data_IF_520748368127
#
_entry.id   IF_520748368127
#
_cell.length_a   1.000
_cell.length_b   1.000
_cell.length_c   1.000
_cell.angle_alpha   90.00
_cell.angle_beta   90.00
_cell.angle_gamma   90.00
#
_symmetry.space_group_name_H-M   'P 1'
#
loop_
_entity.id
_entity.type
_entity.pdbx_description
1 polymer ?
#
# COMPACT_ATOMS: atom_id res chain seq x y z
N UNK A 1 15.11 -3.01 29.52
CA UNK A 1 15.12 -2.40 28.60
C UNK A 1 14.69 -3.66 27.24
N UNK A 2 14.93 -5.06 27.29
CA UNK A 2 14.26 -5.92 26.85
C UNK A 2 12.53 -6.26 27.34
N UNK A 3 12.25 -6.03 28.36
CA UNK A 3 10.67 -6.41 28.46
C UNK A 3 9.90 -4.98 27.97
N UNK A 4 10.32 -3.93 27.86
CA UNK A 4 9.71 -2.71 27.26
C UNK A 4 9.42 -2.83 25.73
N UNK A 5 10.69 -3.57 24.97
CA UNK A 5 10.38 -3.68 23.75
C UNK A 5 9.62 -5.03 23.38
N UNK A 6 9.67 -6.00 23.92
CA UNK A 6 8.36 -7.20 24.04
C UNK A 6 7.17 -6.59 24.00
N UNK A 7 6.83 -5.64 25.22
CA UNK A 7 5.49 -5.11 25.39
C UNK A 7 4.97 -4.18 23.91
N UNK A 8 6.16 -3.61 23.67
CA UNK A 8 5.89 -2.66 22.70
C UNK A 8 5.17 -3.71 21.40
N UNK A 9 6.03 -4.60 21.23
CA UNK A 9 6.35 -5.45 20.19
C UNK A 9 4.73 -6.15 20.14
N UNK A 10 4.40 -6.72 20.89
CA UNK A 10 2.86 -7.26 21.36
C UNK A 10 1.68 -6.69 21.07
N UNK A 11 2.04 -5.22 21.60
CA UNK A 11 0.78 -4.32 21.46
C UNK A 11 0.39 -3.78 19.98
N UNK A 12 2.01 -4.05 19.37
CA UNK A 12 2.00 -3.40 18.58
C UNK A 12 0.96 -4.80 17.00
N UNK A 13 1.49 -5.86 17.39
CA UNK A 13 0.47 -7.13 16.96
C UNK A 13 -0.51 -7.29 16.83
N UNK A 14 -1.53 -7.01 18.12
CA UNK A 14 -2.49 -6.82 18.64
C UNK A 14 -3.29 -5.63 17.81
N UNK A 15 -2.51 -4.56 17.90
CA UNK A 15 -3.58 -3.57 16.81
C UNK A 15 -3.33 -3.70 15.28
N UNK A 16 -2.73 -4.70 14.60
CA UNK A 16 -2.18 -4.82 13.53
C UNK A 16 -3.48 -5.55 13.50
N UNK A 17 -3.43 -6.71 14.01
CA UNK A 17 -4.70 -7.87 13.97
C UNK A 17 -6.10 -6.91 14.06
N UNK A 18 -6.36 -6.23 14.71
CA UNK A 18 -7.45 -5.78 15.10
C UNK A 18 -7.57 -4.81 13.40
N UNK A 19 -6.79 -4.20 13.30
CA UNK A 19 -6.96 -2.82 12.25
C UNK A 19 -6.47 -4.32 10.87
N UNK A 20 -6.21 -5.03 10.61
CA UNK A 20 -6.45 -5.62 9.58
C UNK A 20 -7.61 -6.45 9.25
N UNK A 21 -7.50 -7.04 10.41
CA UNK A 21 -9.06 -7.67 10.57
C UNK A 21 -10.09 -7.04 10.33
N UNK A 22 -10.32 -5.66 10.84
CA UNK A 22 -11.00 -5.07 10.18
C UNK A 22 -11.44 -4.61 8.56
N UNK A 23 -10.15 -3.96 8.08
CA UNK A 23 -9.67 -3.99 6.56
C UNK A 23 -10.57 -5.45 6.08
N UNK A 24 -9.93 -6.31 6.14
CA UNK A 24 -10.75 -7.68 5.98
C UNK A 24 -11.82 -8.14 6.20
N UNK A 25 -12.59 -7.73 7.21
CA UNK A 25 -13.99 -7.61 7.33
C UNK A 25 -14.60 -6.75 5.97
N UNK A 26 -14.02 -5.72 5.83
CA UNK A 26 -14.58 -5.02 4.91
C UNK A 26 -14.22 -5.01 3.30
N UNK A 27 -13.42 -5.58 3.29
CA UNK A 27 -13.18 -6.43 2.04
C UNK A 27 -14.28 -7.59 1.34
N UNK A 28 -14.09 -8.51 2.15
CA UNK A 28 -15.01 -9.83 2.22
C UNK A 28 -16.62 -9.80 2.50
N UNK A 29 -16.94 -8.88 3.29
CA UNK A 29 -18.41 -8.18 3.75
C UNK A 29 -19.19 -7.35 3.07
N UNK A 30 -18.29 -6.10 2.26
CA UNK A 30 -19.30 -5.61 1.43
C UNK A 30 -18.76 -5.54 0.12
N UNK A 31 -19.46 -5.00 -0.40
CA UNK A 31 -19.94 -5.13 -2.37
C UNK A 31 -18.74 -3.94 -2.75
N UNK A 32 -18.74 -2.62 -1.81
CA UNK A 32 -18.37 -1.70 -1.76
C UNK A 32 -16.51 -1.24 -2.18
N UNK A 33 -16.18 -2.53 -2.37
CA UNK A 33 -14.24 -2.53 -2.97
C UNK A 33 -13.35 -3.28 -1.99
N UNK A 34 -12.43 -2.95 -2.58
CA UNK A 34 -10.89 -3.77 -2.16
C UNK A 34 -10.61 -2.57 -1.08
N UNK A 35 -10.59 -3.13 0.49
CA UNK A 35 -9.93 -1.92 1.58
C UNK A 35 -8.74 -2.77 1.60
N UNK A 36 -8.59 -3.75 1.52
CA UNK A 36 -7.51 -4.69 2.04
C UNK A 36 -6.66 -4.49 0.66
N UNK A 37 -4.94 -3.67 1.15
CA UNK A 37 -4.21 -4.42 0.57
C UNK A 37 -2.93 -4.84 1.14
N UNK A 38 -2.02 -4.86 0.44
CA UNK A 38 -1.14 -5.66 0.71
C UNK A 38 0.15 -4.95 1.17
N UNK A 39 0.39 -3.63 0.88
CA UNK A 39 0.95 -2.33 1.12
C UNK A 39 0.31 -1.90 2.91
N UNK A 40 -0.94 -2.44 3.46
CA UNK A 40 -0.99 -2.36 4.40
C UNK A 40 -0.36 -2.62 5.38
N UNK A 41 -0.18 -4.11 5.28
CA UNK A 41 0.77 -5.03 6.18
C UNK A 41 1.98 -3.99 6.41
N UNK A 42 2.96 -3.55 5.79
CA UNK A 42 4.04 -2.83 6.02
C UNK A 42 3.68 -1.41 6.81
N UNK A 43 2.68 -1.03 6.44
CA UNK A 43 2.16 -0.09 7.26
C UNK A 43 1.96 0.11 8.80
N UNK A 44 1.73 -1.56 8.55
CA UNK A 44 1.17 -1.58 10.59
C UNK A 44 2.09 -1.61 10.96
N UNK A 45 3.41 -2.24 10.63
CA UNK A 45 4.68 -2.07 10.94
C UNK A 45 5.38 -0.55 11.32
N UNK A 46 5.30 0.51 10.27
CA UNK A 46 5.88 1.38 10.87
C UNK A 46 4.71 2.34 11.78
N UNK A 47 3.27 2.32 11.54
CA UNK A 47 2.67 2.83 12.58
C UNK A 47 1.95 2.52 14.05
N UNK A 48 2.27 1.25 13.94
CA UNK A 48 2.15 0.68 15.43
C UNK A 48 3.90 0.42 16.27
N UNK A 49 4.91 -0.07 15.58
CA UNK A 49 6.27 -0.30 15.98
C UNK A 49 7.11 1.00 15.91
N UNK A 50 6.56 1.74 15.07
CA UNK A 50 7.70 3.15 14.80
C UNK A 50 6.82 4.52 14.70
N UNK A 51 5.75 4.31 15.33
CA UNK A 51 5.16 5.90 15.64
C UNK A 51 5.60 7.46 15.47
N UNK A 52 6.91 7.51 16.11
CA UNK A 52 7.55 8.69 16.24
C UNK A 52 8.13 8.98 14.98
N UNK A 53 8.03 7.73 13.79
CA UNK A 53 8.98 7.74 12.49
C UNK A 53 8.21 9.17 11.79
N UNK A 54 8.98 10.14 10.93
CA UNK A 54 7.88 10.77 9.47
C UNK A 54 7.55 10.55 8.84
N UNK A 55 7.30 8.87 8.62
CA UNK A 55 6.99 8.17 8.04
C UNK A 55 6.16 7.37 8.38
N UNK A 56 5.40 7.28 9.63
CA UNK A 56 3.85 7.01 9.96
C UNK A 56 3.27 8.12 10.53
N UNK A 57 3.52 9.12 10.03
CA UNK A 57 2.49 10.12 10.13
C UNK A 57 1.23 9.97 9.42
N UNK A 58 0.06 10.62 10.13
CA UNK A 58 -1.05 10.08 9.22
C UNK A 58 -1.24 10.80 7.57
N UNK A 59 0.13 12.11 7.73
CA UNK A 59 -0.21 12.80 6.69
C UNK A 59 0.44 12.34 5.34
N UNK A 60 1.54 11.46 5.91
CA UNK A 60 2.63 10.46 5.12
C UNK A 60 1.30 9.54 4.50
N UNK A 61 1.08 8.59 5.64
CA UNK A 61 0.23 7.53 5.07
C UNK A 61 -0.92 7.29 4.37
N UNK A 62 -1.65 8.60 4.53
CA UNK A 62 -2.75 9.18 3.55
C UNK A 62 -2.77 9.42 1.94
N UNK A 63 -1.17 10.06 2.48
CA UNK A 63 -1.66 11.15 0.95
C UNK A 63 -0.31 10.25 0.42
N UNK A 64 0.23 9.85 0.63
CA UNK A 64 1.12 8.38 0.08
C UNK A 64 0.81 7.79 -0.39
N UNK A 65 -0.45 7.09 0.42
CA UNK A 65 -1.41 5.69 -0.42
C UNK A 65 -2.13 6.42 -1.37
N UNK A 66 -2.63 7.53 -1.76
CA UNK A 66 -3.18 7.98 -2.37
C UNK A 66 -2.63 8.51 -3.72
N UNK A 67 -1.48 9.28 -3.11
CA UNK A 67 -0.40 9.61 -4.27
C UNK A 67 0.00 8.43 -5.54
N UNK A 68 0.77 7.51 -4.70
CA UNK A 68 1.20 6.12 -5.76
C UNK A 68 0.10 5.54 -6.20
N UNK A 69 -1.06 5.18 -5.76
CA UNK A 69 -2.13 4.82 -6.05
C UNK A 69 -3.05 5.66 -7.75
N UNK A 70 -3.04 7.25 -7.14
CA UNK A 70 -3.50 7.18 -8.47
C UNK A 70 -2.06 7.04 -9.80
N UNK A 71 -1.31 7.31 -9.45
CA UNK A 71 0.47 6.20 -10.67
C UNK A 71 -0.24 5.89 -10.47
N UNK A 72 -0.55 4.27 -10.17
CA UNK A 72 -1.41 3.13 -10.35
C UNK A 72 -2.02 3.01 -11.53
N UNK A 73 -3.46 3.64 -11.21
CA UNK A 73 -4.37 3.51 -12.14
C UNK A 73 -3.74 4.44 -12.87
N UNK A 74 -3.75 5.55 -13.10
CA UNK A 74 -2.59 5.90 -14.27
C UNK A 74 -2.13 5.73 -15.45
N UNK A 75 -1.01 4.93 -15.13
CA UNK A 75 -0.47 4.11 -15.96
C UNK A 75 -0.92 2.94 -16.62
N UNK A 76 -2.28 2.05 -15.60
CA UNK A 76 -2.88 1.11 -15.97
C UNK A 76 -3.94 1.56 -17.06
N UNK A 77 -4.67 2.60 -16.99
CA UNK A 77 -5.19 2.84 -17.71
C UNK A 77 -5.03 3.81 -19.01
N UNK A 78 -3.96 4.65 -19.08
CA UNK A 78 -3.07 5.37 -19.83
C UNK A 78 -1.44 5.02 -20.75
N UNK A 79 -1.26 4.05 -20.03
CA UNK A 79 0.09 3.48 -20.62
C UNK A 79 0.27 1.90 -21.26
N UNK A 80 0.72 1.75 -22.26
CA UNK A 80 0.63 0.73 -23.16
C UNK A 80 1.85 0.33 -23.38
N UNK A 81 2.52 -0.75 -22.33
CA UNK A 81 4.28 -1.00 -22.44
C UNK A 81 3.72 -2.19 -21.52
N UNK A 82 4.96 -3.34 -22.27
CA UNK A 82 5.19 -3.89 -21.24
C UNK A 82 5.36 -4.56 -19.84
N UNK A 83 4.64 -5.18 -19.29
CA UNK A 83 4.13 -5.30 -17.68
C UNK A 83 5.86 -4.89 -16.98
N UNK A 84 7.05 -5.26 -16.88
CA UNK A 84 8.27 -5.67 -16.67
C UNK A 84 9.06 -3.94 -16.96
N UNK A 85 8.55 -3.43 -17.69
CA UNK A 85 9.11 -2.05 -18.17
C UNK A 85 7.74 -0.90 -16.81
N UNK A 86 5.95 -1.04 -17.54
CA UNK A 86 5.48 -0.31 -16.71
C UNK A 86 5.84 -0.24 -15.28
N UNK A 87 5.81 -1.47 -14.25
CA UNK A 87 5.77 -1.50 -13.28
C UNK A 87 6.90 -0.52 -12.45
N UNK A 88 8.41 -1.13 -12.84
CA UNK A 88 9.58 -0.19 -12.59
C UNK A 88 9.10 1.15 -12.76
N UNK A 89 8.88 2.17 -13.78
CA UNK A 89 8.90 3.46 -14.15
C UNK A 89 7.65 3.74 -13.06
N UNK A 90 6.37 3.12 -12.99
CA UNK A 90 5.82 3.65 -12.48
C UNK A 90 5.93 3.48 -10.87
N UNK A 91 6.40 2.57 -9.94
CA UNK A 91 7.22 2.84 -8.82
C UNK A 91 8.23 4.04 -8.77
N UNK A 92 9.08 4.08 -9.75
CA UNK A 92 10.19 5.11 -9.81
C UNK A 92 9.18 6.74 -9.43
N UNK A 93 8.41 6.70 -10.58
CA UNK A 93 7.49 7.85 -10.41
C UNK A 93 6.67 7.99 -9.09
N UNK A 94 5.95 7.07 -8.86
CA UNK A 94 5.38 7.30 -7.40
C UNK A 94 5.98 7.82 -6.25
N UNK A 95 7.08 7.00 -6.07
CA UNK A 95 8.39 7.09 -5.00
C UNK A 95 9.32 9.23 -5.31
N UNK A 96 9.17 9.32 -6.44
CA UNK A 96 9.34 10.35 -6.76
C UNK A 96 8.81 11.39 -6.19
N UNK A 97 7.29 11.49 -6.53
CA UNK A 97 6.43 12.37 -6.31
C UNK A 97 5.71 12.34 -4.53
N UNK A 98 6.10 11.33 -3.96
CA UNK A 98 6.41 11.26 -2.70
C UNK A 98 7.11 12.11 -2.12
N UNK A 99 8.24 11.84 -2.71
CA UNK A 99 9.76 12.84 -1.89
C UNK A 99 9.30 14.25 -2.25
N UNK A 100 9.29 14.51 -3.28
CA UNK A 100 8.44 16.19 -4.11
C UNK A 100 7.91 16.80 -3.31
N UNK A 101 6.76 16.09 -2.96
CA UNK A 101 5.37 16.43 -1.82
C UNK A 101 5.53 16.34 -0.58
N UNK A 102 6.59 15.87 -0.07
CA UNK A 102 6.93 15.90 1.49
C UNK A 102 5.98 14.73 2.21
N UNK A 103 4.96 13.47 1.60
CA UNK A 103 4.48 12.71 2.03
C UNK A 103 5.25 11.44 1.97
N UNK A 104 6.09 11.56 2.10
CA UNK A 104 7.24 9.89 1.84
C UNK A 104 6.58 9.27 3.04
N UNK A 105 5.72 7.64 2.32
CA UNK A 105 5.22 6.65 3.27
C UNK A 105 6.14 5.58 2.46
N UNK A 106 7.20 4.69 3.08
CA UNK A 106 7.63 3.48 1.67
C UNK A 106 6.58 2.58 1.88
N UNK A 107 5.59 1.97 2.41
CA UNK A 107 4.74 1.26 2.30
C UNK A 107 4.00 1.40 0.81
N UNK A 108 3.52 2.47 0.87
CA UNK A 108 2.82 2.99 -0.47
C UNK A 108 3.20 2.52 -1.56
N UNK A 109 4.58 2.75 -1.71
CA UNK A 109 5.64 2.35 -2.93
C UNK A 109 5.53 1.04 -3.64
N UNK A 110 4.32 0.51 -2.84
CA UNK A 110 4.34 -0.80 -3.50
C UNK A 110 2.70 -0.87 -4.39
N UNK A 111 2.21 0.46 -4.44
CA UNK A 111 0.84 0.66 -4.70
C UNK A 111 0.51 0.04 -6.12
N UNK A 112 1.86 0.93 -6.65
CA UNK A 112 1.45 0.78 -8.40
C UNK A 112 1.79 -0.28 -9.24
N UNK A 113 2.56 -1.69 -8.56
CA UNK A 113 3.08 -2.63 -8.36
C UNK A 113 1.41 -3.51 -7.95
N UNK A 114 0.95 -2.85 -6.88
CA UNK A 114 -0.35 -3.43 -7.11
C UNK A 114 -1.63 -3.12 -8.24
N UNK A 115 -1.47 -2.11 -8.68
CA UNK A 115 -2.27 -1.43 -9.56
C UNK A 115 -2.08 -2.38 -10.91
N UNK A 116 -0.94 -2.42 -11.58
CA UNK A 116 -0.86 -2.76 -12.54
C UNK A 116 -0.98 -4.27 -12.31
N UNK A 117 -0.63 -5.26 -11.61
CA UNK A 117 0.06 -6.45 -11.57
C UNK A 117 -1.72 -7.08 -11.37
N UNK A 118 -2.16 -6.44 -10.34
CA UNK A 118 -3.75 -6.49 -10.46
C UNK A 118 -4.49 -6.91 -11.81
N UNK A 119 -4.59 -5.40 -12.55
CA UNK A 119 -5.39 -5.74 -13.84
C UNK A 119 -4.55 -6.08 -14.96
N UNK A 120 -3.18 -6.32 -14.82
CA UNK A 120 -3.25 -7.16 -15.75
C UNK A 120 -3.70 -8.74 -16.02
N UNK A 121 -3.70 -9.33 -14.44
CA UNK A 121 -4.08 -10.60 -14.17
C UNK A 121 -5.49 -10.83 -14.35
N UNK A 122 -6.17 -10.00 -14.56
CA UNK A 122 -7.85 -9.97 -15.28
C UNK A 122 -7.89 -9.92 -16.53
N UNK A 123 -6.95 -9.46 -16.92
CA UNK A 123 -7.07 -9.32 -18.04
C UNK A 123 -7.26 -10.50 -19.21
N UNK A 124 -5.67 -11.30 -18.69
CA UNK A 124 -5.48 -12.68 -18.83
C UNK A 124 -6.91 -13.68 -18.45
N UNK A 125 -7.25 -13.66 -17.64
CA UNK A 125 -8.35 -14.16 -16.59
C UNK A 125 -9.64 -13.87 -18.09
N UNK A 126 -10.17 -13.04 -18.33
CA UNK A 126 -11.17 -12.55 -19.26
C UNK A 126 -10.77 -12.79 -20.23
N UNK A 127 -9.94 -13.41 -21.11
CA UNK A 127 -9.15 -13.89 -22.51
C UNK A 127 -9.61 -15.63 -22.63
N UNK A 128 -9.13 -16.11 -21.56
CA UNK A 128 -9.13 -17.40 -21.17
C UNK A 128 -10.92 -18.14 -21.05
N UNK A 129 -11.72 -17.36 -20.78
CA UNK A 129 -13.21 -17.48 -20.44
C UNK A 129 -14.00 -17.53 -22.21
#
# INVERSE_FOLDING_TARGET
MKGLEFKKAFIAGIFSIITIGFLTLLTYKTEYGIFLIASFGSTMVLLFGYPESQFAQPKNIFFGHLLTSIVGVVFVNFITLPIFIMIPIAVGIGVSLMILTSVTHPPAGGNPIIAVSYTHLRAHETLDN
#
